data_IF_285835649732
#
_entry.id   IF_285835649732
#
_cell.length_a   1.000
_cell.length_b   1.000
_cell.length_c   1.000
_cell.angle_alpha   90.00
_cell.angle_beta   90.00
_cell.angle_gamma   90.00
#
_symmetry.space_group_name_H-M   'P 1'
#
loop_
_entity.id
_entity.type
_entity.pdbx_description
1 polymer ?
#
# COMPACT_ATOMS: atom_id res chain seq x y z
N UNK A 1 -8.56 2.81 -24.68
CA UNK A 1 -7.94 1.83 -23.95
C UNK A 1 -8.76 0.94 -25.06
N UNK A 2 -7.96 0.24 -25.54
CA UNK A 2 -8.53 -0.84 -26.52
C UNK A 2 -8.50 -1.96 -26.01
N UNK A 3 -9.96 -2.94 -25.38
CA UNK A 3 -9.12 -4.28 -25.42
C UNK A 3 -9.83 -5.54 -26.10
N UNK A 4 -9.17 -6.67 -25.78
CA UNK A 4 -9.95 -7.49 -26.70
C UNK A 4 -9.50 -8.87 -25.61
N UNK A 5 -10.36 -10.14 -25.83
CA UNK A 5 -10.06 -11.50 -25.21
C UNK A 5 -9.61 -12.66 -26.15
N UNK A 6 -8.60 -13.00 -26.22
CA UNK A 6 -7.72 -13.99 -26.74
C UNK A 6 -7.96 -15.47 -26.53
N UNK A 7 -7.69 -16.75 -27.25
CA UNK A 7 -7.07 -17.95 -26.75
C UNK A 7 -5.53 -17.52 -27.14
N UNK A 8 -5.03 -19.03 -26.15
CA UNK A 8 -3.37 -19.26 -26.23
C UNK A 8 -3.25 -19.23 -27.70
N UNK A 9 -4.10 -19.81 -28.84
CA UNK A 9 -3.38 -20.11 -29.98
C UNK A 9 -3.65 -19.26 -30.89
N UNK A 10 -4.83 -18.57 -30.54
CA UNK A 10 -5.43 -17.40 -31.33
C UNK A 10 -4.20 -16.27 -31.56
N UNK A 11 -3.80 -15.98 -30.15
CA UNK A 11 -2.63 -14.83 -30.13
C UNK A 11 -1.55 -15.48 -30.65
N UNK A 12 -0.80 -16.79 -30.80
CA UNK A 12 0.00 -16.91 -31.56
C UNK A 12 0.27 -16.82 -32.81
N UNK A 13 -0.78 -16.76 -33.26
CA UNK A 13 -1.21 -17.13 -34.88
C UNK A 13 -1.45 -15.04 -35.23
N UNK A 14 -1.74 -14.61 -34.22
CA UNK A 14 -1.83 -13.34 -34.35
C UNK A 14 -1.22 -12.03 -33.94
N UNK A 15 0.07 -12.55 -33.95
CA UNK A 15 0.91 -11.65 -33.21
C UNK A 15 0.83 -9.39 -33.47
N UNK A 16 0.15 -9.69 -34.62
CA UNK A 16 0.27 -8.25 -35.22
C UNK A 16 -0.76 -7.34 -34.32
N UNK A 17 -1.52 -8.11 -33.74
CA UNK A 17 -2.83 -7.81 -32.69
C UNK A 17 -1.82 -7.06 -31.62
N UNK A 18 -1.05 -7.08 -31.11
CA UNK A 18 -0.39 -6.87 -30.24
C UNK A 18 0.03 -5.47 -29.98
N UNK A 19 -0.26 -4.86 -31.50
CA UNK A 19 -0.01 -3.48 -31.80
C UNK A 19 -1.33 -2.66 -31.57
N UNK A 20 -2.11 -3.11 -31.68
CA UNK A 20 -3.59 -2.50 -32.03
C UNK A 20 -4.76 -2.78 -30.40
N UNK A 21 -4.38 -3.64 -29.41
CA UNK A 21 -4.82 -3.20 -28.59
C UNK A 21 -3.50 -3.32 -27.43
N UNK A 22 -4.43 -2.39 -26.25
CA UNK A 22 -3.38 -2.05 -25.27
C UNK A 22 -3.46 -2.88 -24.02
N UNK A 23 -4.29 -3.99 -24.08
CA UNK A 23 -5.05 -5.20 -22.95
C UNK A 23 -5.56 -6.02 -23.78
N UNK A 24 -5.09 -7.50 -23.99
CA UNK A 24 -5.64 -8.53 -24.07
C UNK A 24 -5.38 -9.86 -22.50
N UNK A 25 -6.77 -10.16 -22.62
CA UNK A 25 -6.74 -11.24 -21.52
C UNK A 25 -6.18 -12.52 -22.57
N UNK A 26 -5.96 -13.15 -21.94
CA UNK A 26 -5.35 -14.63 -22.87
C UNK A 26 -6.02 -15.77 -21.90
N UNK A 27 -7.42 -16.23 -22.41
CA UNK A 27 -7.79 -17.83 -21.88
C UNK A 27 -7.69 -18.86 -22.69
N UNK A 28 -7.90 -19.99 -21.97
CA UNK A 28 -8.31 -20.87 -22.39
C UNK A 28 -9.56 -21.14 -23.01
N UNK A 29 -9.62 -21.36 -24.64
CA UNK A 29 -10.90 -21.35 -25.26
C UNK A 29 -11.52 -22.57 -24.28
N UNK A 30 -11.11 -23.72 -23.96
CA UNK A 30 -11.89 -24.77 -23.52
C UNK A 30 -12.56 -24.88 -22.45
N UNK A 31 -11.68 -24.56 -21.67
CA UNK A 31 -11.98 -24.37 -19.74
C UNK A 31 -12.84 -22.95 -19.52
N UNK A 32 -12.38 -21.90 -20.27
CA UNK A 32 -12.67 -20.43 -20.68
C UNK A 32 -12.21 -19.96 -19.19
N UNK A 33 -11.12 -20.61 -18.80
CA UNK A 33 -9.92 -20.27 -17.64
C UNK A 33 -9.11 -18.93 -18.05
N UNK A 34 -8.96 -18.06 -17.22
CA UNK A 34 -7.93 -17.11 -17.97
C UNK A 34 -6.17 -17.47 -17.06
N UNK A 35 -5.34 -17.28 -18.27
CA UNK A 35 -4.03 -18.24 -18.40
C UNK A 35 -2.91 -16.60 -17.91
N UNK A 36 -3.21 -15.83 -18.82
CA UNK A 36 -2.78 -14.53 -18.78
C UNK A 36 -3.08 -13.21 -18.84
N UNK A 37 -2.14 -11.89 -19.19
CA UNK A 37 -2.65 -10.98 -19.31
C UNK A 37 -1.22 -10.12 -20.30
N UNK A 38 -2.23 -9.93 -21.62
CA UNK A 38 -1.12 -9.01 -22.35
C UNK A 38 -1.19 -7.68 -22.49
N UNK A 39 -0.08 -6.90 -21.76
CA UNK A 39 -0.52 -5.25 -21.65
C UNK A 39 0.52 -4.32 -22.99
N UNK A 40 0.14 -3.46 -23.21
CA UNK A 40 1.23 -2.65 -24.38
C UNK A 40 2.12 -2.02 -23.63
N UNK A 41 3.14 -1.65 -24.17
CA UNK A 41 4.60 -1.24 -23.37
C UNK A 41 3.84 0.41 -22.95
N UNK A 42 3.24 1.43 -23.64
CA UNK A 42 2.85 2.24 -23.09
C UNK A 42 1.78 2.30 -21.36
N UNK A 43 1.04 1.48 -21.74
CA UNK A 43 0.00 0.94 -20.58
C UNK A 43 0.96 0.51 -19.21
N UNK A 44 1.77 -0.26 -19.84
CA UNK A 44 3.08 -1.14 -18.79
C UNK A 44 3.55 0.28 -18.26
N UNK A 45 4.13 1.10 -18.61
CA UNK A 45 4.91 2.27 -18.21
C UNK A 45 3.95 3.27 -17.25
N UNK A 46 2.83 3.29 -17.24
CA UNK A 46 1.40 4.17 -16.93
C UNK A 46 1.03 3.39 -15.61
N UNK A 47 0.93 2.34 -15.91
CA UNK A 47 0.90 1.64 -14.44
C UNK A 47 2.15 1.51 -13.44
N UNK A 48 3.25 1.00 -14.18
CA UNK A 48 4.42 1.12 -13.07
C UNK A 48 4.79 2.92 -12.36
N UNK A 49 4.37 4.29 -13.11
CA UNK A 49 4.71 4.99 -12.50
C UNK A 49 3.79 5.24 -11.50
N UNK A 50 2.28 4.99 -11.87
CA UNK A 50 0.37 4.72 -10.68
C UNK A 50 1.30 4.22 -9.68
N UNK A 51 1.90 2.64 -9.68
CA UNK A 51 3.11 1.82 -8.47
C UNK A 51 3.36 2.49 -7.74
N UNK A 52 4.72 3.31 -8.15
CA UNK A 52 5.90 4.00 -7.94
C UNK A 52 5.21 5.22 -7.30
N UNK A 53 4.19 6.07 -7.46
CA UNK A 53 3.30 7.16 -7.14
C UNK A 53 2.71 6.58 -5.72
N UNK A 54 1.95 5.37 -5.94
CA UNK A 54 1.48 4.75 -4.59
C UNK A 54 2.05 4.48 -3.47
N UNK A 55 3.23 3.95 -4.11
CA UNK A 55 4.44 3.01 -2.51
C UNK A 55 5.25 4.62 -2.47
N UNK A 56 5.15 5.63 -2.52
CA UNK A 56 5.95 7.27 -2.18
C UNK A 56 4.81 7.73 -1.49
N UNK A 57 3.29 7.84 -1.49
CA UNK A 57 2.54 8.19 -0.56
C UNK A 57 2.35 7.45 -0.05
N UNK A 58 2.15 6.51 0.18
CA UNK A 58 1.76 5.41 1.57
C UNK A 58 3.21 5.27 2.31
N UNK A 59 4.61 5.33 1.91
CA UNK A 59 5.47 5.50 2.51
C UNK A 59 5.87 6.96 2.72
N UNK A 60 5.29 7.78 2.93
CA UNK A 60 5.31 9.18 3.24
C UNK A 60 4.00 9.57 4.37
N UNK A 61 2.34 8.80 4.01
CA UNK A 61 1.88 9.18 5.13
C UNK A 61 2.41 8.09 5.77
N UNK A 62 2.93 6.98 6.20
CA UNK A 62 3.17 5.91 6.76
C UNK A 62 4.78 7.06 8.11
N UNK A 63 5.43 7.38 6.91
CA UNK A 63 6.37 8.86 7.30
C UNK A 63 6.16 9.88 8.86
N UNK A 64 4.95 10.33 8.04
CA UNK A 64 4.03 11.50 8.60
C UNK A 64 2.84 10.99 10.24
N UNK A 65 2.91 9.61 9.94
CA UNK A 65 2.15 9.39 10.68
C UNK A 65 3.17 8.83 12.04
N UNK A 66 4.50 8.13 12.01
CA UNK A 66 5.30 7.97 12.94
C UNK A 66 5.92 9.13 13.80
N UNK A 67 6.35 10.46 12.88
CA UNK A 67 6.51 11.58 13.10
C UNK A 67 5.93 12.56 14.06
N UNK A 68 4.44 12.21 13.59
CA UNK A 68 3.05 12.79 14.41
C UNK A 68 2.89 11.62 15.79
N UNK A 69 3.40 10.41 15.36
CA UNK A 69 3.55 9.70 16.97
C UNK A 69 4.58 10.27 18.06
N UNK A 70 5.56 10.26 17.30
CA UNK A 70 7.46 10.71 18.12
C UNK A 70 6.78 12.32 18.52
N UNK A 71 6.50 12.90 17.94
CA UNK A 71 5.56 14.37 18.59
C UNK A 71 4.83 14.51 19.56
N UNK A 72 3.91 13.44 19.52
CA UNK A 72 3.17 13.08 20.66
C UNK A 72 3.70 12.53 21.91
N UNK A 73 4.55 11.69 21.95
CA UNK A 73 5.26 11.31 22.96
C UNK A 73 6.10 12.71 23.76
N UNK A 74 6.63 12.88 22.69
CA UNK A 74 8.07 14.38 23.16
C UNK A 74 7.27 15.45 24.06
N UNK A 75 5.30 15.39 23.90
CA UNK A 75 4.83 16.35 24.66
C UNK A 75 4.80 15.92 26.23
N UNK A 76 5.66 16.56 26.39
CA UNK A 76 5.23 16.43 28.51
C UNK A 76 3.34 16.49 28.52
N UNK A 77 3.05 15.84 28.73
CA UNK A 77 1.48 15.52 29.43
C UNK A 77 1.71 16.65 30.54
N UNK A 78 0.26 17.54 30.38
CA UNK A 78 0.41 18.30 30.99
C UNK A 78 -0.10 18.00 32.26
N UNK A 79 -0.68 16.52 32.34
CA UNK A 79 -1.62 16.11 33.73
C UNK A 79 -0.30 15.40 34.14
N UNK A 80 0.84 15.40 34.09
CA UNK A 80 1.29 14.64 34.63
C UNK A 80 2.60 15.61 35.29
N UNK A 81 2.70 16.88 34.63
CA UNK A 81 3.41 18.77 35.06
C UNK A 81 3.24 19.27 36.50
N UNK A 82 1.92 18.73 36.25
CA UNK A 82 0.69 19.06 37.57
C UNK A 82 1.20 18.16 39.07
N UNK A 83 1.99 17.05 39.03
CA UNK A 83 2.28 16.00 40.04
C UNK A 83 3.76 16.26 40.36
N UNK A 84 3.99 17.05 41.13
CA UNK A 84 5.39 17.16 41.59
C UNK A 84 6.17 15.91 41.99
N UNK A 85 7.22 15.41 41.70
CA UNK A 85 7.66 14.08 41.18
C UNK A 85 7.76 13.17 42.86
N UNK A 86 8.22 14.39 43.89
CA UNK A 86 8.29 14.08 45.04
C UNK A 86 7.42 14.52 46.28
N UNK A 87 5.83 14.21 45.66
CA UNK A 87 5.10 14.28 46.52
C UNK A 87 4.59 13.03 47.21
N UNK A 88 4.74 13.68 48.50
CA UNK A 88 4.39 12.24 49.53
C UNK A 88 3.57 11.44 49.37
N UNK A 89 1.95 12.23 48.94
CA UNK A 89 0.70 11.26 48.44
C UNK A 89 1.28 10.09 47.15
N UNK A 90 1.79 10.83 46.21
CA UNK A 90 2.23 10.18 44.99
C UNK A 90 2.92 8.41 45.51
N UNK A 91 3.61 8.95 46.15
CA UNK A 91 4.98 7.99 46.91
C UNK A 91 4.13 6.35 47.57
N UNK A 92 3.44 7.17 48.47
CA UNK A 92 2.49 6.15 49.37
C UNK A 92 1.42 5.29 48.50
N UNK A 93 1.06 5.72 47.34
CA UNK A 93 0.43 5.25 46.42
C UNK A 93 0.77 4.02 45.29
N UNK A 94 2.02 4.68 44.99
CA UNK A 94 3.14 3.31 44.15
C UNK A 94 3.46 2.51 45.14
N UNK A 95 3.65 2.53 46.18
CA UNK A 95 4.30 1.57 47.45
C UNK A 95 3.13 0.47 47.54
N UNK A 96 1.93 1.02 47.37
CA UNK A 96 0.73 -0.17 48.04
C UNK A 96 0.18 -0.92 46.90
N UNK A 97 0.72 -0.72 45.27
CA UNK A 97 0.75 -1.34 44.38
C UNK A 97 1.56 -2.00 44.14
N UNK A 98 2.65 -2.29 44.67
CA UNK A 98 4.06 -3.36 44.95
C UNK A 98 3.84 -4.17 45.90
N UNK A 99 2.89 -4.24 46.58
CA UNK A 99 2.48 -5.46 47.44
C UNK A 99 1.23 -5.94 47.22
#
# INVERSE_FOLDING_TARGET
MITAKMGVKDLISNLNKLNEFDYIEIEDKKSKKLKGVFISAKLAMEFKKFLEEKSDKETEEKLKAFRNMIKLSDRKNPFLEQFDKDDPKILQKVKGMSE
#
